data_IF_341625583719
#
_entry.id   IF_341625583719
#
_cell.length_a   1.000
_cell.length_b   1.000
_cell.length_c   1.000
_cell.angle_alpha   90.00
_cell.angle_beta   90.00
_cell.angle_gamma   90.00
#
_symmetry.space_group_name_H-M   'P 1'
#
loop_
_entity.id
_entity.type
_entity.pdbx_description
1 polymer ?
#
# COMPACT_ATOMS: atom_id res chain seq x y z
N UNK A 1 1.53 -1.49 7.60
CA UNK A 1 2.09 -0.33 6.84
C UNK A 1 0.80 0.65 6.79
N UNK A 2 1.35 1.97 7.20
CA UNK A 2 0.62 3.19 7.14
C UNK A 2 0.24 3.65 5.99
N UNK A 3 -0.50 4.21 5.68
CA UNK A 3 -0.43 5.25 4.12
C UNK A 3 -0.73 6.98 4.60
N UNK A 4 -0.21 8.16 4.13
CA UNK A 4 -0.20 9.14 4.71
C UNK A 4 -0.46 10.27 3.44
N UNK A 5 -1.25 11.23 3.67
CA UNK A 5 -1.20 12.08 2.58
C UNK A 5 -0.67 13.72 3.30
N UNK A 6 0.25 14.13 2.70
CA UNK A 6 1.60 15.37 3.07
C UNK A 6 0.82 16.24 2.54
N UNK A 7 -0.14 16.25 1.40
CA UNK A 7 -0.33 17.47 0.56
C UNK A 7 -1.26 18.20 1.28
N UNK A 8 -1.23 19.81 0.82
CA UNK A 8 -2.23 20.45 1.10
C UNK A 8 -3.18 20.46 1.16
N UNK A 9 -3.82 19.72 0.05
CA UNK A 9 -5.20 19.29 -0.26
C UNK A 9 -5.18 17.67 -0.19
N UNK A 10 -5.93 17.16 0.77
CA UNK A 10 -5.74 15.79 1.22
C UNK A 10 -6.48 15.07 0.35
N UNK A 11 -5.92 14.09 -0.48
CA UNK A 11 -6.87 13.32 -1.26
C UNK A 11 -6.96 11.77 -1.66
N UNK A 12 -7.91 11.56 -1.91
CA UNK A 12 -7.77 9.64 -2.08
C UNK A 12 -6.62 9.56 -2.79
N UNK A 13 -6.66 7.92 -2.69
CA UNK A 13 -5.17 7.27 -3.69
C UNK A 13 -5.07 5.92 -3.59
N UNK A 14 -5.43 5.61 -4.90
CA UNK A 14 -5.36 3.50 -5.12
C UNK A 14 -3.64 2.97 -4.78
N UNK A 15 -4.13 1.90 -3.90
CA UNK A 15 -2.78 0.77 -3.20
C UNK A 15 -3.37 -0.20 -3.68
N UNK A 16 -2.09 -0.76 -4.19
CA UNK A 16 -2.29 -1.84 -4.66
C UNK A 16 -0.99 -2.85 -3.81
N UNK A 17 -1.33 -4.05 -3.26
CA UNK A 17 -0.24 -4.45 -2.28
C UNK A 17 -0.08 -6.44 -3.04
N UNK A 18 0.92 -6.69 -2.87
CA UNK A 18 1.04 -7.84 -3.81
C UNK A 18 2.01 -8.71 -2.85
N UNK A 19 1.71 -9.42 -2.31
CA UNK A 19 3.01 -10.09 -1.36
C UNK A 19 2.61 -11.75 -1.62
N UNK A 20 4.04 -12.70 -1.17
CA UNK A 20 3.60 -14.06 -0.95
C UNK A 20 3.24 -14.48 0.17
N UNK A 21 2.19 -15.82 -0.50
CA UNK A 21 1.58 -16.36 0.79
C UNK A 21 2.03 -18.11 0.33
N UNK A 22 1.65 -19.13 1.39
CA UNK A 22 2.31 -20.19 1.35
C UNK A 22 1.35 -21.32 -0.14
N UNK A 23 0.63 -20.35 -0.32
CA UNK A 23 0.27 -21.01 -1.95
C UNK A 23 0.39 -19.77 -3.26
N UNK A 24 1.44 -19.19 -3.20
CA UNK A 24 1.67 -18.31 -4.40
C UNK A 24 1.72 -16.98 -4.12
N UNK A 25 0.91 -15.98 -4.79
CA UNK A 25 0.77 -14.76 -4.37
C UNK A 25 -1.02 -14.38 -3.79
N UNK A 26 -0.52 -13.06 -3.21
CA UNK A 26 -2.05 -12.91 -2.81
C UNK A 26 -2.01 -11.12 -3.16
N UNK A 27 -2.64 -10.74 -3.51
CA UNK A 27 -2.84 -9.37 -3.90
C UNK A 27 -4.44 -8.80 -3.28
N UNK A 28 -3.78 -7.47 -2.60
CA UNK A 28 -5.42 -6.86 -2.06
C UNK A 28 -5.10 -4.86 -3.01
N UNK A 29 -6.46 -4.66 -3.26
CA UNK A 29 -6.42 -3.45 -3.90
C UNK A 29 -7.25 -2.78 -2.32
N UNK A 30 -6.96 -1.08 -1.96
CA UNK A 30 -7.18 -0.80 -1.21
C UNK A 30 -6.84 1.18 -1.36
N UNK A 31 -7.74 1.61 -0.70
CA UNK A 31 -7.73 3.44 -0.73
C UNK A 31 -7.02 3.97 0.20
N UNK A 32 -6.26 4.59 0.39
CA UNK A 32 -5.39 5.64 1.00
C UNK A 32 -6.03 6.77 0.93
N UNK A 33 -5.98 7.63 2.31
CA UNK A 33 -4.94 8.02 3.28
C UNK A 33 -5.82 6.52 4.21
N UNK A 34 -5.24 5.96 5.20
CA UNK A 34 -5.53 4.21 6.26
C UNK A 34 -4.20 3.94 6.19
N UNK A 35 -4.06 2.45 6.99
CA UNK A 35 -3.60 1.32 6.73
C UNK A 35 -4.03 0.28 6.44
N UNK A 36 -2.84 -0.52 6.26
CA UNK A 36 -3.37 -2.17 6.08
C UNK A 36 -2.08 -3.12 6.35
N UNK A 37 -2.55 -4.50 7.51
CA UNK A 37 -1.73 -5.20 8.20
C UNK A 37 -1.66 -6.09 7.32
N UNK A 38 -0.27 -6.71 6.26
CA UNK A 38 -0.51 -7.98 5.35
C UNK A 38 0.17 -9.12 6.95
N UNK A 39 -1.26 -10.09 7.24
CA UNK A 39 -1.00 -11.22 8.33
C UNK A 39 -0.70 -12.82 7.79
N UNK A 40 -0.54 -12.74 6.46
CA UNK A 40 -0.06 -14.27 5.95
C UNK A 40 1.46 -14.12 5.00
N UNK A 41 2.16 -13.08 5.02
CA UNK A 41 2.92 -13.12 4.42
C UNK A 41 4.35 -14.65 4.65
N UNK A 42 3.67 -15.15 4.57
CA UNK A 42 4.22 -17.18 5.01
C UNK A 42 5.16 -17.46 3.37
N UNK A 43 4.98 -16.71 2.01
CA UNK A 43 5.39 -17.22 1.16
C UNK A 43 6.56 -16.83 0.62
N UNK A 44 7.69 -17.64 -0.32
CA UNK A 44 9.39 -17.12 -0.17
C UNK A 44 9.09 -16.55 -1.73
N UNK A 45 9.43 -15.19 -1.90
CA UNK A 45 9.11 -14.31 -2.45
C UNK A 45 9.32 -13.16 -2.43
N UNK A 46 9.06 -11.78 -3.47
CA UNK A 46 8.92 -10.55 -3.21
C UNK A 46 7.76 -9.58 -3.13
N UNK A 47 7.62 -8.64 -1.88
CA UNK A 47 6.56 -7.74 -1.41
C UNK A 47 6.83 -6.95 -2.79
N UNK A 48 5.50 -6.14 -3.33
CA UNK A 48 5.12 -5.34 -4.38
C UNK A 48 3.96 -4.27 -3.96
N UNK A 49 4.84 -3.19 -3.41
CA UNK A 49 3.40 -2.48 -3.53
C UNK A 49 3.54 -1.05 -4.45
N UNK A 50 2.54 -0.88 -4.99
CA UNK A 50 2.57 0.31 -6.28
C UNK A 50 0.85 1.42 -5.43
N UNK A 51 1.43 2.42 -5.93
CA UNK A 51 0.51 3.76 -5.89
C UNK A 51 0.15 4.19 -6.74
N UNK A 52 -1.48 4.98 -6.85
CA UNK A 52 -2.06 5.74 -7.55
C UNK A 52 -2.36 6.78 -7.50
N UNK A 53 -2.08 8.26 -7.28
CA UNK A 53 -2.67 9.22 -7.32
C UNK A 53 -3.89 9.67 -8.15
N UNK A 54 -4.88 10.32 -7.72
CA UNK A 54 -5.74 10.84 -8.14
C UNK A 54 -5.92 12.65 -8.60
N UNK A 55 -4.85 12.96 -8.04
CA UNK A 55 -4.87 14.58 -8.07
C UNK A 55 -3.25 14.86 -8.36
N UNK A 56 -3.42 15.71 -9.04
CA UNK A 56 -2.26 16.43 -9.58
C UNK A 56 -1.13 17.29 -8.05
N UNK A 57 -0.13 17.21 -7.76
CA UNK A 57 0.67 17.34 -6.81
C UNK A 57 0.37 17.00 -5.35
N UNK A 58 -0.26 15.48 -5.47
CA UNK A 58 -0.61 14.94 -4.24
C UNK A 58 1.08 14.21 -3.77
N UNK A 59 1.66 14.48 -2.25
CA UNK A 59 2.20 13.65 -1.73
C UNK A 59 1.98 12.89 -0.97
N UNK A 60 2.67 10.80 -1.52
CA UNK A 60 2.05 9.92 -0.98
C UNK A 60 3.14 9.72 -0.08
N UNK A 61 3.37 9.71 1.79
CA UNK A 61 3.93 9.17 2.49
C UNK A 61 3.30 7.75 2.96
N UNK A 62 4.35 6.54 2.82
CA UNK A 62 4.59 5.55 3.61
C UNK A 62 5.58 4.82 4.26
N UNK A 63 4.53 4.77 5.81
CA UNK A 63 5.42 4.21 6.91
C UNK A 63 5.62 3.03 7.29
N UNK A 64 6.73 2.14 6.59
CA UNK A 64 6.90 0.99 7.21
C UNK A 64 7.72 0.30 8.47
N UNK A 65 7.03 -0.12 9.35
CA UNK A 65 7.73 -0.27 10.36
C UNK A 65 8.29 -2.18 10.50
N UNK A 66 9.57 -2.31 10.49
CA UNK A 66 9.86 -3.57 10.38
C UNK A 66 9.49 -3.95 12.10
#
# INVERSE_FOLDING_TARGET
MSFDTDSLAPSAFGVEIEYPVSNGMKRISTTGPGSHQITDNNGAGTDRIRFKSYSIGQVIRIIYNA
#
